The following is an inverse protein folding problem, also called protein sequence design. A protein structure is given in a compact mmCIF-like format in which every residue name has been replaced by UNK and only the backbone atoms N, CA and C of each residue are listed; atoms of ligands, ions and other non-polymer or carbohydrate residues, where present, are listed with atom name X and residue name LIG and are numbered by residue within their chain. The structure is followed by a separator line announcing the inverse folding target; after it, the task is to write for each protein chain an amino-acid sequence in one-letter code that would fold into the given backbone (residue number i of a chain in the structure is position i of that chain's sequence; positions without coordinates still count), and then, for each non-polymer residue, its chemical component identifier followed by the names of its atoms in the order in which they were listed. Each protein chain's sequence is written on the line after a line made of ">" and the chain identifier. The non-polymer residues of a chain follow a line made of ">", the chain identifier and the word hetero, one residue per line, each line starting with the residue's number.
data_IF_533821759460
#
_entry.id   IF_533821759460
#
_cell.length_a   1.000
_cell.length_b   1.000
_cell.length_c   1.000
_cell.angle_alpha   90.00
_cell.angle_beta   90.00
_cell.angle_gamma   90.00
#
_symmetry.space_group_name_H-M   'P 1'
#
loop_
_entity.id
_entity.type
_entity.pdbx_description
1 polymer ?
#
# COMPACT_ATOMS: atom_id res chain seq x y z
N UNK A 1 8.29 -16.22 18.73
CA UNK A 1 7.48 -15.85 17.63
C UNK A 1 6.45 -14.97 17.49
N UNK A 2 6.60 -14.14 16.34
CA UNK A 2 5.68 -12.81 16.45
C UNK A 2 4.21 -13.16 16.43
N UNK A 3 3.84 -12.42 16.45
CA UNK A 3 1.91 -12.31 16.56
C UNK A 3 1.45 -12.12 15.25
N UNK A 4 0.75 -12.80 14.24
CA UNK A 4 0.19 -12.84 12.92
C UNK A 4 -0.79 -11.23 13.14
N UNK A 5 -0.69 -10.65 12.09
CA UNK A 5 -1.68 -9.60 11.56
C UNK A 5 -2.12 -9.53 9.97
N UNK A 6 -2.95 -9.78 9.53
CA UNK A 6 -3.78 -9.88 8.45
C UNK A 6 -3.68 -8.46 8.07
N UNK A 7 -3.30 -7.72 7.04
CA UNK A 7 -3.92 -6.50 6.54
C UNK A 7 -4.14 -6.98 4.81
N UNK A 8 -5.45 -6.81 4.32
CA UNK A 8 -6.34 -7.61 2.95
C UNK A 8 -5.54 -9.05 2.98
N UNK A 9 -5.49 -9.28 1.95
CA UNK A 9 -4.54 -10.64 1.84
C UNK A 9 -3.20 -11.14 1.88
N UNK A 10 -2.87 -10.19 2.42
CA UNK A 10 -1.48 -10.42 3.33
C UNK A 10 -1.16 -10.63 5.07
N UNK A 11 -0.16 -11.63 5.15
CA UNK A 11 -0.39 -12.37 6.67
C UNK A 11 1.20 -11.52 7.09
N UNK A 12 1.30 -10.73 8.11
CA UNK A 12 2.49 -10.23 8.40
C UNK A 12 3.33 -11.52 10.33
N UNK A 13 4.35 -11.28 10.31
CA UNK A 13 4.32 -11.74 11.60
C UNK A 13 4.51 -13.65 11.52
N UNK A 14 4.88 -14.23 12.51
CA UNK A 14 4.76 -15.87 12.83
C UNK A 14 4.96 -16.33 11.70
N UNK A 15 6.32 -16.40 11.23
CA UNK A 15 7.13 -17.04 10.33
C UNK A 15 6.52 -17.15 8.74
N UNK A 16 5.44 -16.18 8.62
CA UNK A 16 5.07 -16.22 7.14
C UNK A 16 6.33 -15.28 6.19
N UNK A 17 6.11 -15.16 5.36
CA UNK A 17 7.05 -14.47 3.97
C UNK A 17 7.21 -13.13 4.64
N UNK A 18 8.23 -12.32 4.16
CA UNK A 18 8.28 -10.89 4.72
C UNK A 18 7.98 -10.05 3.52
N UNK A 19 6.90 -9.42 3.45
CA UNK A 19 6.16 -8.47 2.88
C UNK A 19 6.77 -7.29 2.22
N UNK A 20 7.00 -7.25 1.35
CA UNK A 20 7.78 -5.72 0.87
C UNK A 20 6.70 -4.78 0.86
N UNK A 21 6.95 -3.49 1.38
CA UNK A 21 5.60 -2.49 1.82
C UNK A 21 6.75 -1.41 0.70
N UNK A 22 5.76 -0.10 -0.08
CA UNK A 22 6.17 0.63 -0.84
C UNK A 22 5.03 1.99 -0.55
N UNK A 23 5.55 3.30 -0.87
CA UNK A 23 4.28 4.52 -0.57
C UNK A 23 4.42 5.07 -2.15
N UNK A 24 3.26 5.25 -2.66
CA UNK A 24 2.96 6.46 -3.56
C UNK A 24 3.06 8.01 -3.08
N UNK A 25 4.10 8.52 -3.68
CA UNK A 25 4.27 10.08 -3.47
C UNK A 25 4.10 10.72 -4.79
N UNK A 26 2.46 10.50 -5.08
CA UNK A 26 1.77 11.36 -5.94
C UNK A 26 0.55 11.96 -5.11
N UNK A 27 0.18 13.27 -4.71
CA UNK A 27 -1.16 13.59 -4.36
C UNK A 27 -2.60 12.52 -4.33
N UNK A 28 -2.74 12.23 -3.59
CA UNK A 28 -3.61 11.27 -3.43
C UNK A 28 -5.29 11.97 -4.29
N UNK A 29 -5.54 12.54 -3.69
CA UNK A 29 -6.72 13.29 -4.56
C UNK A 29 -6.42 13.42 -6.46
N UNK A 30 -5.01 12.88 -6.85
CA UNK A 30 -4.74 12.15 -8.19
C UNK A 30 -5.39 11.01 -8.86
N UNK A 31 -6.41 10.94 -8.08
CA UNK A 31 -6.54 9.41 -8.83
C UNK A 31 -6.26 8.39 -9.47
N UNK A 32 -6.16 8.92 -10.69
CA UNK A 32 -5.87 8.11 -11.81
C UNK A 32 -4.28 7.82 -12.06
N UNK A 33 -3.40 9.25 -12.06
CA UNK A 33 -2.07 9.20 -11.66
C UNK A 33 -1.22 8.40 -9.98
N UNK A 34 -2.14 8.50 -9.34
CA UNK A 34 -2.01 7.52 -7.64
C UNK A 34 -1.89 6.25 -8.29
N UNK A 35 -3.25 5.33 -9.10
CA UNK A 35 -3.66 3.99 -9.20
C UNK A 35 -2.16 3.80 -10.64
N UNK A 36 -1.97 4.52 -11.27
CA UNK A 36 -0.63 3.94 -12.35
C UNK A 36 0.25 3.53 -11.67
N UNK A 37 0.75 4.38 -10.55
CA UNK A 37 1.85 4.32 -9.77
C UNK A 37 1.94 2.98 -8.88
N UNK A 38 0.23 2.41 -8.36
CA UNK A 38 0.31 1.67 -7.46
C UNK A 38 0.59 0.31 -8.11
N UNK A 39 0.14 0.32 -9.55
CA UNK A 39 0.07 -0.93 -10.73
C UNK A 39 1.41 -1.06 -11.00
N UNK A 40 2.28 0.16 -11.01
CA UNK A 40 3.40 -0.39 -11.73
C UNK A 40 4.60 -0.95 -10.30
N UNK A 41 4.04 0.32 -8.79
CA UNK A 41 4.64 -0.99 -7.75
C UNK A 41 3.83 -2.41 -7.35
N UNK A 42 2.90 -2.78 -7.72
CA UNK A 42 2.37 -4.32 -8.19
C UNK A 42 3.13 -5.22 -8.98
N UNK A 43 3.58 -4.33 -9.92
CA UNK A 43 4.32 -5.26 -11.17
C UNK A 43 5.41 -5.34 -10.68
N UNK A 44 6.37 -4.79 -10.29
CA UNK A 44 7.55 -4.31 -9.32
C UNK A 44 7.45 -5.37 -8.07
N UNK A 45 6.65 -6.13 -7.25
CA UNK A 45 6.89 -7.13 -6.28
C UNK A 45 6.44 -6.43 -5.31
N UNK A 46 5.45 -5.51 -5.42
CA UNK A 46 4.96 -4.85 -4.03
C UNK A 46 4.19 -5.47 -3.37
N UNK A 47 3.93 -5.83 -2.15
CA UNK A 47 2.92 -6.50 -1.65
C UNK A 47 1.64 -5.66 -1.06
N UNK A 48 2.28 -4.66 -0.67
CA UNK A 48 1.42 -3.36 0.06
C UNK A 48 1.83 -2.15 -0.02
N UNK A 49 0.97 -1.60 -0.38
CA UNK A 49 1.10 0.10 -0.66
C UNK A 49 0.38 1.16 0.25
N UNK A 50 0.69 1.74 0.58
CA UNK A 50 0.69 3.09 1.29
C UNK A 50 -0.06 4.29 0.76
N UNK A 51 -0.55 5.36 0.67
CA UNK A 51 -0.91 6.73 0.28
C UNK A 51 -1.05 7.54 1.52
N UNK A 52 -0.96 8.56 1.19
CA UNK A 52 -0.91 9.98 2.60
C UNK A 52 -2.67 9.98 2.04
N UNK A 53 -2.77 10.67 3.40
CA UNK A 53 -3.95 11.09 3.50
C UNK A 53 -4.42 12.57 4.58
N UNK A 54 -4.27 13.30 3.54
CA UNK A 54 -3.58 14.76 4.55
C UNK A 54 -4.49 15.60 4.33
N UNK A 55 -5.99 15.54 3.83
CA UNK A 55 -7.16 16.64 3.91
C UNK A 55 -8.18 15.79 3.47
N UNK A 56 -9.31 16.60 3.56
CA UNK A 56 -10.79 15.65 3.30
C UNK A 56 -10.48 15.44 0.97
N UNK A 57 -10.07 16.33 0.53
CA UNK A 57 -9.55 15.74 -0.39
C UNK A 57 -9.09 14.39 -1.28
N UNK A 58 -7.96 13.96 -0.46
CA UNK A 58 -7.21 13.24 -0.08
C UNK A 58 -7.80 12.19 0.18
N UNK A 59 -9.29 12.18 1.45
CA UNK A 59 -10.03 11.11 1.86
C UNK A 59 -11.06 10.79 1.21
N UNK A 60 -11.78 11.59 0.50
CA UNK A 60 -12.81 11.31 -0.86
C UNK A 60 -12.35 10.61 -1.97
N UNK A 61 -11.50 10.96 -1.91
CA UNK A 61 -10.59 10.42 -3.45
C UNK A 61 -10.44 8.55 -3.61
#
# INVERSE_FOLDING_TARGET
>A
MSKIVKIGNVKIGGGNKIAIQSMANIKTEKVDEVVSQILDLEKAGCDIIRVAVKDFSDADA
#
